data_IF_727508654552
#
_entry.id   IF_727508654552
#
_cell.length_a   1.000
_cell.length_b   1.000
_cell.length_c   1.000
_cell.angle_alpha   90.00
_cell.angle_beta   90.00
_cell.angle_gamma   90.00
#
_symmetry.space_group_name_H-M   'P 1'
#
loop_
_entity.id
_entity.type
_entity.pdbx_description
1 polymer ?
#
# COMPACT_ATOMS: atom_id res chain seq x y z
N UNK A 1 -3.76 26.75 4.00
CA UNK A 1 -3.74 25.32 3.16
C UNK A 1 -2.85 25.00 4.59
N UNK A 2 -3.73 23.76 5.58
CA UNK A 2 -3.01 22.83 5.90
C UNK A 2 -1.90 21.60 5.63
N UNK A 3 -0.50 22.19 5.82
CA UNK A 3 0.35 20.93 5.40
C UNK A 3 -0.41 19.87 5.90
N UNK A 4 -1.05 18.98 4.92
CA UNK A 4 -1.29 17.41 5.11
C UNK A 4 0.21 16.95 5.86
N UNK A 5 0.87 16.36 6.88
CA UNK A 5 1.72 15.54 7.09
C UNK A 5 1.92 14.89 6.32
N UNK A 6 3.05 14.85 5.28
CA UNK A 6 3.18 13.49 4.96
C UNK A 6 3.76 12.50 5.76
N UNK A 7 2.92 11.05 5.48
CA UNK A 7 2.31 10.06 6.00
C UNK A 7 4.05 9.27 5.27
N UNK A 8 5.11 8.88 6.74
CA UNK A 8 6.52 8.04 6.18
C UNK A 8 5.74 6.81 6.95
N UNK A 9 5.72 5.74 6.60
CA UNK A 9 5.77 4.58 6.90
C UNK A 9 7.20 3.86 7.45
N UNK A 10 6.86 3.03 8.46
CA UNK A 10 8.39 2.37 9.07
C UNK A 10 8.72 0.82 8.50
N UNK A 11 9.79 0.78 8.41
CA UNK A 11 9.99 -1.03 8.31
C UNK A 11 9.11 -1.67 9.41
N UNK A 12 8.08 -2.40 8.99
CA UNK A 12 7.56 -4.04 9.60
C UNK A 12 6.36 -2.88 10.25
N UNK A 13 5.89 -1.89 9.62
CA UNK A 13 4.96 -1.30 9.74
C UNK A 13 3.68 -2.22 8.98
N UNK A 14 2.24 -2.17 9.68
CA UNK A 14 1.39 -2.66 9.38
C UNK A 14 0.16 -0.97 8.83
N UNK A 15 0.34 -0.91 7.22
CA UNK A 15 -0.60 -0.26 6.26
C UNK A 15 -1.59 -0.70 5.59
N UNK A 16 -2.70 0.00 5.48
CA UNK A 16 -3.17 0.00 4.77
C UNK A 16 -3.24 0.20 3.70
N UNK A 17 -3.65 0.13 2.41
CA UNK A 17 -2.89 0.44 0.78
C UNK A 17 -4.02 0.48 0.30
N UNK A 18 -4.43 2.07 -0.32
CA UNK A 18 -5.60 1.99 -1.25
C UNK A 18 -5.55 2.57 -2.36
N UNK A 19 -6.48 2.60 -3.71
CA UNK A 19 -5.79 3.40 -5.04
C UNK A 19 -6.32 4.88 -4.48
N UNK A 20 -5.88 6.18 -4.69
CA UNK A 20 -6.08 7.57 -4.46
C UNK A 20 -5.81 8.12 -5.82
N UNK A 21 -5.26 8.21 -6.80
CA UNK A 21 -4.86 8.63 -8.33
C UNK A 21 -5.66 7.42 -8.88
N UNK A 22 -6.81 8.11 -9.48
CA UNK A 22 -7.40 7.29 -10.70
C UNK A 22 -6.47 7.30 -12.25
N UNK A 23 -5.30 8.21 -11.80
CA UNK A 23 -4.86 8.62 -13.11
C UNK A 23 -3.87 7.63 -13.11
N UNK A 24 -3.72 6.47 -12.02
CA UNK A 24 -2.39 5.49 -12.14
C UNK A 24 -2.96 4.30 -12.38
N UNK A 25 -2.79 3.50 -13.44
CA UNK A 25 -3.31 2.39 -13.69
C UNK A 25 -2.67 1.28 -12.63
N UNK A 26 -3.45 1.22 -11.57
CA UNK A 26 -3.01 0.44 -10.17
C UNK A 26 -4.01 -0.75 -10.28
N UNK A 27 -3.85 -1.77 -10.43
CA UNK A 27 -4.61 -3.28 -10.94
C UNK A 27 -5.54 -3.44 -9.22
N UNK A 28 -5.00 -3.14 -8.52
CA UNK A 28 -5.84 -3.02 -6.92
C UNK A 28 -7.17 -2.11 -7.32
N UNK A 29 -8.24 -3.32 -7.21
CA UNK A 29 -9.55 -3.01 -7.25
C UNK A 29 -10.00 -2.00 -5.40
N UNK A 30 -9.60 -2.98 -4.73
CA UNK A 30 -10.22 -2.64 -3.69
C UNK A 30 -8.99 -2.28 -2.22
N UNK A 31 -8.95 -1.97 -1.55
CA UNK A 31 -7.55 -1.55 -0.60
C UNK A 31 -7.23 -2.69 0.04
N UNK A 32 -6.30 -3.11 0.50
CA UNK A 32 -5.62 -4.39 1.19
C UNK A 32 -4.57 -4.15 2.44
N UNK A 33 -4.35 -4.47 3.19
CA UNK A 33 -3.89 -4.06 4.29
C UNK A 33 -1.98 -5.25 4.21
N UNK A 34 -1.06 -4.69 4.62
CA UNK A 34 0.29 -5.59 4.62
C UNK A 34 1.16 -4.96 4.81
N UNK A 35 2.15 -5.40 5.16
CA UNK A 35 3.49 -4.89 6.22
C UNK A 35 4.73 -4.31 5.37
N UNK A 36 4.95 -3.38 5.46
CA UNK A 36 6.32 -2.71 5.24
C UNK A 36 7.80 -3.04 4.87
N UNK A 37 8.24 -3.63 3.69
CA UNK A 37 9.48 -4.38 3.64
C UNK A 37 10.26 -3.27 3.42
N UNK A 38 10.64 -2.78 2.61
CA UNK A 38 11.49 -1.11 2.01
C UNK A 38 10.61 -0.10 2.49
N UNK A 39 11.53 0.73 2.78
CA UNK A 39 11.22 2.17 2.25
C UNK A 39 12.35 3.06 1.42
N UNK A 40 11.41 3.49 0.42
CA UNK A 40 12.17 4.47 -1.14
C UNK A 40 11.65 5.65 -0.31
N UNK A 41 12.35 7.12 -1.29
CA UNK A 41 11.90 8.43 -1.09
C UNK A 41 10.58 8.78 -1.09
N UNK A 42 9.98 7.97 -1.89
CA UNK A 42 8.02 8.42 -2.40
C UNK A 42 7.11 7.51 -2.14
N UNK A 43 7.91 6.23 -1.57
CA UNK A 43 6.95 5.10 -1.14
C UNK A 43 7.40 3.82 -0.86
N UNK A 44 6.69 2.62 -0.69
CA UNK A 44 7.42 1.25 0.21
C UNK A 44 6.56 0.15 -0.80
N UNK A 45 7.79 -0.05 -0.39
CA UNK A 45 7.46 -2.30 -0.67
C UNK A 45 6.80 -2.62 0.61
N UNK A 46 5.42 -3.01 0.37
CA UNK A 46 4.25 -4.05 1.08
C UNK A 46 4.67 -5.19 0.58
N UNK A 47 4.28 -6.52 1.73
CA UNK A 47 4.12 -7.16 1.71
C UNK A 47 3.11 -7.38 1.94
N UNK A 48 2.19 -7.90 0.54
CA UNK A 48 0.51 -8.18 0.94
C UNK A 48 0.46 -9.13 1.87
N UNK A 49 -0.69 -8.58 3.16
CA UNK A 49 -1.34 -9.83 4.05
C UNK A 49 -2.53 -10.37 3.74
N UNK A 50 -3.13 -9.25 3.28
CA UNK A 50 -5.08 -9.60 3.19
C UNK A 50 -5.51 -8.67 2.49
N UNK A 51 -6.10 -9.02 1.56
CA UNK A 51 -6.62 -8.66 0.54
C UNK A 51 -8.23 -9.05 0.13
N UNK A 52 -8.95 -8.12 -0.78
CA UNK A 52 -9.90 -8.59 -1.14
C UNK A 52 -10.35 -9.89 -2.08
N UNK A 53 -11.21 -10.84 -2.26
CA UNK A 53 -10.77 -12.03 -3.19
C UNK A 53 -11.13 -11.64 -4.68
N UNK A 54 -11.11 -10.47 -5.20
CA UNK A 54 -11.46 -10.00 -6.63
C UNK A 54 -9.72 -10.12 -6.61
N UNK A 55 -8.83 -9.54 -6.01
CA UNK A 55 -8.11 -8.57 -5.67
C UNK A 55 -6.71 -9.91 -5.47
N UNK A 56 -6.83 -11.29 -5.13
CA UNK A 56 -6.45 -12.28 -4.49
C UNK A 56 -5.06 -12.92 -6.07
N UNK A 57 -5.82 -12.70 -7.02
CA UNK A 57 -4.76 -13.22 -8.24
C UNK A 57 -3.70 -11.97 -8.55
N UNK A 58 -4.00 -10.92 -8.30
CA UNK A 58 -2.63 -9.99 -8.05
C UNK A 58 -1.56 -10.18 -7.01
N UNK A 59 -2.01 -10.90 -5.95
CA UNK A 59 -1.21 -11.53 -4.84
C UNK A 59 -0.12 -12.67 -5.68
N UNK A 60 -1.00 -13.68 -6.42
CA UNK A 60 0.07 -14.86 -7.28
C UNK A 60 1.44 -13.63 -8.08
N UNK A 61 0.25 -13.02 -9.29
CA UNK A 61 1.17 -12.66 -10.23
C UNK A 61 2.26 -11.58 -9.62
N UNK A 62 1.95 -11.07 -8.59
CA UNK A 62 3.14 -10.04 -7.98
C UNK A 62 3.99 -10.90 -7.08
N UNK A 63 4.18 -11.74 -6.17
CA UNK A 63 4.76 -12.57 -6.16
C UNK A 63 4.60 -12.16 -4.29
N UNK A 64 3.62 -11.90 -3.91
CA UNK A 64 3.33 -11.48 -2.87
C UNK A 64 3.49 -9.94 -1.80
N UNK A 65 3.97 -9.07 -3.08
CA UNK A 65 4.37 -7.97 -2.79
C UNK A 65 4.09 -6.39 -3.81
N UNK A 66 3.79 -5.59 -3.41
CA UNK A 66 3.71 -4.69 -4.05
C UNK A 66 4.10 -3.25 -3.99
N UNK A 67 4.94 -2.31 -4.66
CA UNK A 67 5.12 -0.94 -4.50
C UNK A 67 4.29 -0.46 -4.46
N UNK A 68 3.78 0.53 -3.63
CA UNK A 68 2.67 1.93 -3.09
C UNK A 68 3.44 3.05 -2.63
N UNK A 69 3.15 4.56 -2.79
CA UNK A 69 3.27 5.59 -3.07
C UNK A 69 2.93 5.65 -1.27
N UNK A 70 3.28 6.56 -0.78
CA UNK A 70 3.31 7.20 1.24
C UNK A 70 1.71 8.05 0.58
N UNK A 71 1.13 8.26 -0.75
CA UNK A 71 0.01 8.76 -0.69
C UNK A 71 -1.18 7.94 -0.89
N UNK A 72 -0.80 6.54 -0.70
CA UNK A 72 -1.83 5.78 -1.70
C UNK A 72 -1.78 4.78 0.33
N UNK A 73 -1.11 4.90 1.18
CA UNK A 73 -1.15 4.56 2.32
C UNK A 73 -1.36 5.23 3.53
N UNK A 74 -1.99 4.02 4.40
CA UNK A 74 -1.74 4.86 6.05
C UNK A 74 -1.99 3.97 7.07
N UNK A 75 -1.08 4.16 8.18
CA UNK A 75 -1.51 3.25 9.37
C UNK A 75 -2.14 2.56 9.47
N UNK A 76 -2.39 1.54 9.88
CA UNK A 76 -3.52 0.73 10.83
C UNK A 76 -3.39 1.06 12.47
N UNK A 77 -4.47 1.99 12.24
CA UNK A 77 -4.35 2.16 13.82
C UNK A 77 -4.96 0.70 14.75
N UNK A 78 -4.29 0.57 15.61
CA UNK A 78 -4.19 -0.95 16.68
C UNK A 78 -5.67 -0.35 17.34
#
# INVERSE_FOLDING_TARGET
MSRKKKFIPEVNQEVECFCCDSKRETPWLYPFEGYVKTVYEKSALVTIGSTHPKDDHLVVERGGRTIVPFTEMRAVEC
#
